data_IF_826323575534
#
_entry.id   IF_826323575534
#
_cell.length_a   1.000
_cell.length_b   1.000
_cell.length_c   1.000
_cell.angle_alpha   90.00
_cell.angle_beta   90.00
_cell.angle_gamma   90.00
#
_symmetry.space_group_name_H-M   'P 1'
#
loop_
_entity.id
_entity.type
_entity.pdbx_description
1 polymer ?
#
# COMPACT_ATOMS: atom_id res chain seq x y z
N UNK A 1 -16.40 -5.35 -11.34
CA UNK A 1 -17.03 -3.97 -10.37
C UNK A 1 -16.70 -2.70 -10.73
N UNK A 2 -17.47 -1.43 -10.72
CA UNK A 2 -17.36 -0.38 -11.74
C UNK A 2 -15.86 0.04 -11.54
N UNK A 3 -15.10 0.94 -11.91
CA UNK A 3 -14.35 1.14 -12.20
C UNK A 3 -14.22 2.58 -10.97
N UNK A 4 -13.46 2.63 -9.61
CA UNK A 4 -13.32 3.46 -8.61
C UNK A 4 -13.22 4.75 -9.18
N UNK A 5 -13.82 5.93 -8.06
CA UNK A 5 -14.16 7.36 -8.13
C UNK A 5 -12.89 7.71 -8.36
N UNK A 6 -12.81 9.14 -8.62
CA UNK A 6 -11.44 9.81 -8.63
C UNK A 6 -11.09 9.78 -6.73
N UNK A 7 -12.56 10.50 -5.90
CA UNK A 7 -12.58 10.69 -4.75
C UNK A 7 -12.44 9.09 -3.89
N UNK A 8 -12.47 7.95 -4.08
CA UNK A 8 -12.06 7.05 -3.67
C UNK A 8 -10.29 6.60 -4.10
N UNK A 9 -9.96 6.76 -5.08
CA UNK A 9 -8.46 6.98 -5.47
C UNK A 9 -7.96 7.48 -4.50
N UNK A 10 -8.02 8.90 -4.12
CA UNK A 10 -7.54 10.08 -3.58
C UNK A 10 -7.51 9.19 -1.44
N UNK A 11 -8.88 9.01 -1.60
CA UNK A 11 -9.17 8.49 0.12
C UNK A 11 -8.24 7.64 0.53
N UNK A 12 -8.07 6.27 -0.49
CA UNK A 12 -7.30 5.33 -0.78
C UNK A 12 -5.31 5.90 -0.56
N UNK A 13 -5.24 6.36 -1.21
CA UNK A 13 -3.89 7.03 -1.32
C UNK A 13 -3.43 7.62 -0.05
N UNK A 14 -4.21 8.88 0.25
CA UNK A 14 -4.24 9.73 1.37
C UNK A 14 -3.96 8.41 2.94
N UNK A 15 -5.00 7.49 2.75
CA UNK A 15 -4.96 5.83 3.55
C UNK A 15 -3.42 5.87 3.86
N UNK A 16 -3.42 5.11 2.32
CA UNK A 16 -1.54 4.31 2.81
C UNK A 16 -0.97 5.38 2.67
N UNK A 17 -0.81 6.17 2.90
CA UNK A 17 0.46 7.41 2.77
C UNK A 17 0.15 7.97 4.40
N UNK A 18 -1.01 7.51 5.42
CA UNK A 18 -1.56 8.01 6.75
C UNK A 18 -1.78 9.60 6.76
N UNK A 19 -2.31 10.38 5.63
CA UNK A 19 -2.44 11.45 5.40
C UNK A 19 -3.80 11.52 5.35
N UNK A 20 -4.79 12.72 6.27
CA UNK A 20 -5.89 13.10 5.46
C UNK A 20 -5.78 14.24 4.51
N UNK A 21 -5.92 13.62 3.19
CA UNK A 21 -5.59 14.99 2.22
C UNK A 21 -6.76 15.67 1.98
N UNK A 22 -6.22 17.08 1.94
CA UNK A 22 -6.87 17.91 1.40
C UNK A 22 -7.25 18.04 -0.11
N UNK A 23 -8.39 18.43 -0.62
CA UNK A 23 -8.85 18.20 -2.33
C UNK A 23 -7.67 19.01 -2.84
N UNK A 24 -6.86 19.86 -2.14
CA UNK A 24 -6.04 20.40 -3.51
C UNK A 24 -4.67 19.56 -3.75
N UNK A 25 -4.76 18.25 -3.12
CA UNK A 25 -3.51 17.04 -2.57
C UNK A 25 -3.39 16.45 -3.98
N UNK A 26 -5.07 15.78 -3.98
CA UNK A 26 -5.26 15.12 -5.23
C UNK A 26 -5.08 15.26 -6.20
N UNK A 27 -5.06 16.98 -6.41
CA UNK A 27 -4.68 17.22 -8.10
C UNK A 27 -3.31 16.69 -8.22
N UNK A 28 -2.41 17.35 -7.42
CA UNK A 28 -0.80 17.50 -7.03
C UNK A 28 -0.54 16.15 -7.05
N UNK A 29 -1.05 14.98 -6.56
CA UNK A 29 -1.11 13.68 -6.80
C UNK A 29 -1.06 13.00 -7.86
N UNK A 30 -2.03 13.45 -8.67
CA UNK A 30 -2.09 12.84 -9.84
C UNK A 30 -1.71 13.52 -10.85
N UNK A 31 -1.16 14.66 -10.87
CA UNK A 31 -0.45 15.53 -11.92
C UNK A 31 0.62 14.37 -12.09
N UNK A 32 1.08 14.27 -13.48
CA UNK A 32 2.06 13.36 -14.03
C UNK A 32 3.35 13.96 -13.81
N UNK A 33 4.46 13.38 -13.80
CA UNK A 33 5.76 13.19 -13.58
C UNK A 33 6.55 13.18 -14.52
N UNK A 34 7.08 14.15 -15.16
CA UNK A 34 7.92 14.67 -16.38
C UNK A 34 9.59 13.48 -15.79
N UNK A 35 10.31 14.22 -16.68
CA UNK A 35 11.91 13.78 -16.44
C UNK A 35 12.38 14.05 -14.85
N UNK A 36 12.18 15.06 -14.28
CA UNK A 36 12.42 15.64 -13.57
C UNK A 36 11.85 15.44 -12.13
N UNK A 37 11.73 14.18 -11.35
CA UNK A 37 10.98 13.81 -10.18
C UNK A 37 10.86 15.49 -9.22
N UNK A 38 10.24 16.02 -8.51
CA UNK A 38 10.02 16.48 -7.31
C UNK A 38 9.96 15.67 -6.18
N UNK A 39 11.05 15.37 -5.62
CA UNK A 39 11.49 14.24 -4.55
C UNK A 39 11.46 15.02 -3.09
N UNK A 40 11.42 16.01 -2.95
CA UNK A 40 10.99 16.85 -1.63
C UNK A 40 9.44 16.74 -1.70
N UNK A 41 8.35 16.74 -2.65
CA UNK A 41 6.80 16.65 -2.47
C UNK A 41 7.24 14.99 -2.12
N UNK A 42 7.82 13.87 -2.89
CA UNK A 42 7.70 12.58 -2.51
C UNK A 42 7.77 12.37 -1.20
N UNK A 43 8.99 13.20 -0.54
CA UNK A 43 9.44 13.08 1.31
C UNK A 43 8.21 13.66 2.27
N UNK A 44 7.69 14.78 1.69
CA UNK A 44 6.63 15.09 2.68
C UNK A 44 5.73 14.37 2.35
N UNK A 45 5.23 13.91 1.64
CA UNK A 45 3.72 12.58 1.43
C UNK A 45 4.25 11.27 2.22
N UNK A 46 5.74 10.69 2.15
CA UNK A 46 5.95 9.58 2.61
C UNK A 46 6.40 9.63 4.17
N UNK A 47 6.63 11.00 4.51
CA UNK A 47 7.31 11.07 5.93
C UNK A 47 6.26 10.32 7.26
N UNK A 48 5.33 10.25 6.80
CA UNK A 48 4.26 9.76 8.35
C UNK A 48 4.96 8.03 7.87
N UNK A 49 4.45 7.40 6.77
CA UNK A 49 4.53 6.17 6.39
C UNK A 49 5.81 5.52 6.83
N UNK A 50 6.83 5.80 6.25
CA UNK A 50 7.95 5.16 5.88
C UNK A 50 8.94 5.55 7.58
N UNK A 51 8.69 5.80 8.58
CA UNK A 51 9.03 5.87 10.26
C UNK A 51 8.96 5.32 10.62
N UNK A 52 9.16 3.64 10.43
CA UNK A 52 9.93 2.56 10.81
C UNK A 52 9.20 1.38 9.71
N UNK A 53 10.37 0.48 9.74
CA UNK A 53 10.20 -1.07 9.14
C UNK A 53 8.70 -1.40 9.61
N UNK A 54 8.07 -1.91 10.92
CA UNK A 54 7.35 -1.68 11.77
C UNK A 54 6.22 -0.55 11.23
N UNK A 55 6.11 0.42 11.28
CA UNK A 55 4.92 0.87 10.86
C UNK A 55 4.90 0.53 9.50
N UNK A 56 5.49 -0.11 8.60
CA UNK A 56 5.11 -0.15 6.99
C UNK A 56 4.90 -1.76 7.11
N UNK A 57 5.49 -2.76 8.05
CA UNK A 57 4.61 -3.73 8.53
C UNK A 57 3.12 -4.08 8.78
N UNK A 58 2.82 -2.96 9.41
CA UNK A 58 1.77 -2.70 9.78
C UNK A 58 0.78 -2.06 9.21
N UNK A 59 0.76 -1.98 7.55
CA UNK A 59 0.32 -1.41 6.31
C UNK A 59 -0.27 -2.91 6.35
N UNK A 60 -0.08 -3.69 6.10
CA UNK A 60 -0.14 -4.87 5.52
C UNK A 60 -1.65 -5.59 6.03
N UNK A 61 -1.96 -5.08 7.08
CA UNK A 61 -3.38 -5.40 7.92
C UNK A 61 -4.69 -4.62 7.86
N UNK A 62 -4.29 -3.29 7.23
CA UNK A 62 -5.19 -2.34 7.85
C UNK A 62 -5.79 -1.79 6.55
N UNK A 63 -4.79 -2.16 5.10
CA UNK A 63 -4.84 -1.50 4.00
C UNK A 63 -5.69 -2.57 2.85
N UNK A 64 -6.19 -3.66 3.48
CA UNK A 64 -6.75 -4.38 2.25
C UNK A 64 -7.69 -3.67 1.25
N UNK A 65 -8.64 -2.87 1.81
CA UNK A 65 -10.04 -2.05 1.50
C UNK A 65 -8.90 -1.10 0.31
N UNK A 66 -7.76 -0.25 0.46
CA UNK A 66 -7.49 0.65 -0.03
C UNK A 66 -6.27 0.14 -1.60
N UNK A 67 -5.94 -1.00 -0.66
CA UNK A 67 -5.09 -1.73 -2.30
C UNK A 67 -6.43 -2.99 -2.33
N UNK A 68 -7.24 -3.23 -2.44
CA UNK A 68 -8.48 -3.28 -3.05
C UNK A 68 -8.92 -1.86 -4.37
N UNK A 69 -9.04 -0.76 -4.04
CA UNK A 69 -9.60 0.16 -4.55
C UNK A 69 -7.90 0.59 -6.04
N UNK A 70 -6.96 0.46 -5.45
CA UNK A 70 -5.78 0.77 -6.10
C UNK A 70 -5.76 -0.73 -7.24
N UNK A 71 -5.74 -1.34 -6.71
CA UNK A 71 -6.24 -3.13 -7.26
C UNK A 71 -7.17 -3.07 -8.38
N UNK A 72 -8.23 -2.50 -8.00
CA UNK A 72 -9.04 -2.02 -9.10
C UNK A 72 -8.67 -0.97 -10.31
N UNK A 73 -8.31 0.05 -9.52
CA UNK A 73 -7.76 0.94 -10.47
C UNK A 73 -6.99 0.83 -11.69
N UNK A 74 -5.93 -0.04 -11.29
CA UNK A 74 -4.69 -0.42 -12.09
C UNK A 74 -5.30 -1.70 -12.54
N UNK A 75 -6.31 -2.28 -12.56
CA UNK A 75 -6.59 -3.22 -13.98
C UNK A 75 -6.36 -2.92 -15.19
N UNK A 76 -7.72 -1.65 -15.98
CA UNK A 76 -7.01 -1.29 -16.93
C UNK A 76 -6.13 -0.31 -17.28
N UNK A 77 -5.00 0.14 -16.33
CA UNK A 77 -3.75 1.04 -16.32
C UNK A 77 -2.22 0.68 -16.25
N UNK A 78 -1.84 1.12 -16.88
CA UNK A 78 -0.26 1.16 -16.59
C UNK A 78 0.61 1.47 -15.18
N UNK A 79 -0.25 2.76 -14.55
CA UNK A 79 0.02 3.95 -13.61
C UNK A 79 -1.23 4.39 -12.89
N UNK A 80 -1.60 4.93 -11.97
CA UNK A 80 -2.45 5.65 -11.26
C UNK A 80 -2.88 6.92 -11.99
N UNK A 81 -1.95 7.48 -12.91
CA UNK A 81 -1.63 8.84 -13.80
C UNK A 81 -2.21 7.70 -15.51
N UNK A 82 -2.45 6.68 -15.96
CA UNK A 82 -2.78 6.18 -17.05
C UNK A 82 -1.36 5.75 -17.65
N UNK A 83 -0.97 6.30 -18.70
CA UNK A 83 0.22 6.05 -19.41
C UNK A 83 1.21 6.39 -19.13
N UNK A 84 1.47 7.39 -18.35
CA UNK A 84 2.59 8.40 -17.25
C UNK A 84 2.24 7.74 -16.04
N UNK A 85 3.39 8.07 -15.05
CA UNK A 85 3.42 8.06 -13.88
C UNK A 85 2.70 9.47 -13.12
N UNK A 86 2.19 9.46 -12.36
CA UNK A 86 1.71 10.82 -11.82
C UNK A 86 2.75 10.70 -10.24
N UNK A 87 2.41 11.65 -9.65
CA UNK A 87 3.05 11.69 -8.32
C UNK A 87 2.55 10.74 -7.04
N UNK A 88 1.42 10.49 -7.08
CA UNK A 88 0.94 9.17 -6.40
C UNK A 88 1.48 7.93 -6.50
N UNK A 89 1.78 7.52 -7.77
CA UNK A 89 2.64 6.45 -8.12
C UNK A 89 4.12 6.74 -7.50
N UNK A 90 4.86 7.14 -7.48
CA UNK A 90 6.27 7.46 -6.60
C UNK A 90 6.03 7.49 -5.23
N UNK A 91 5.04 8.06 -4.69
CA UNK A 91 4.47 8.19 -3.04
C UNK A 91 4.33 6.85 -2.85
N UNK A 92 3.34 6.07 -3.20
CA UNK A 92 3.03 4.93 -2.79
C UNK A 92 4.11 4.11 -3.55
N UNK A 93 4.66 3.73 -4.29
CA UNK A 93 6.00 3.27 -4.15
C UNK A 93 6.97 3.16 -3.10
N UNK A 94 6.95 3.96 -2.21
CA UNK A 94 8.09 4.02 -1.33
C UNK A 94 7.28 3.98 -0.66
N UNK A 95 6.25 4.10 0.27
CA UNK A 95 5.18 4.11 1.34
C UNK A 95 4.69 2.82 1.43
N UNK A 96 4.52 1.86 0.22
CA UNK A 96 3.78 0.55 0.29
C UNK A 96 5.02 -0.68 0.39
N UNK A 97 6.23 -0.24 -0.10
CA UNK A 97 7.45 -1.41 0.02
C UNK A 97 7.38 -2.29 1.25
N UNK A 98 7.42 -1.76 2.49
CA UNK A 98 7.47 -2.81 3.35
C UNK A 98 6.14 -3.50 3.57
N UNK A 99 4.94 -3.13 3.46
CA UNK A 99 3.66 -3.45 3.17
C UNK A 99 3.77 -4.99 1.99
N UNK A 100 4.39 -4.75 0.93
CA UNK A 100 4.80 -5.82 -0.07
C UNK A 100 5.60 -6.52 -0.06
N UNK A 101 6.86 -6.13 0.76
CA UNK A 101 7.78 -6.93 1.66
C UNK A 101 6.78 -8.04 2.61
N UNK A 102 6.04 -7.91 2.70
CA UNK A 102 5.30 -8.46 4.18
C UNK A 102 4.07 -9.59 3.74
N UNK A 103 4.07 -9.78 2.67
CA UNK A 103 2.75 -10.10 1.72
C UNK A 103 3.34 -11.01 1.21
N UNK A 104 2.66 -12.61 2.31
CA UNK A 104 2.94 -14.00 1.36
C UNK A 104 2.50 -14.31 -0.15
N UNK A 105 2.43 -15.07 -1.05
CA UNK A 105 2.31 -14.71 -2.18
C UNK A 105 0.61 -15.28 -2.68
N UNK A 106 -0.29 -15.53 -1.43
CA UNK A 106 -1.68 -15.12 -1.49
C UNK A 106 -1.96 -13.80 -1.68
N UNK A 107 -1.83 -12.91 -0.82
CA UNK A 107 -1.87 -11.50 -1.12
C UNK A 107 -1.32 -10.68 -2.17
N UNK A 108 -0.22 -11.26 -2.51
CA UNK A 108 0.44 -10.75 -4.22
C UNK A 108 -0.58 -10.85 -5.10
N UNK A 109 -0.97 -12.42 -5.12
CA UNK A 109 -1.80 -13.06 -6.01
C UNK A 109 -3.28 -12.31 -6.34
N UNK A 110 -4.15 -12.35 -5.02
CA UNK A 110 -5.30 -11.21 -5.09
C UNK A 110 -4.97 -10.59 -5.23
N UNK A 111 -3.79 -9.59 -5.10
CA UNK A 111 -3.69 -7.90 -5.42
C UNK A 111 -2.58 -8.00 -6.71
N UNK A 112 -3.21 -8.52 -7.99
CA UNK A 112 -2.31 -9.23 -9.31
C UNK A 112 -1.71 -7.71 -10.04
N UNK A 113 -2.94 -6.49 -9.99
CA UNK A 113 -2.56 -5.31 -10.91
C UNK A 113 -1.99 -4.47 -10.04
N UNK A 114 -2.20 -4.62 -8.57
CA UNK A 114 -1.23 -3.68 -7.73
C UNK A 114 0.20 -4.48 -7.44
N UNK A 115 0.44 -5.52 -7.67
CA UNK A 115 1.64 -6.33 -7.47
C UNK A 115 2.49 -5.83 -8.88
N UNK A 116 1.68 -5.94 -9.68
CA UNK A 116 2.52 -5.77 -11.47
C UNK A 116 2.74 -4.01 -11.53
N UNK A 117 1.91 -3.51 -10.99
CA UNK A 117 2.10 -1.89 -10.63
C UNK A 117 3.68 -1.38 -9.77
N UNK A 118 3.45 -1.73 -8.39
CA UNK A 118 4.17 -1.95 -7.94
C UNK A 118 5.82 -2.20 -8.29
N UNK A 119 5.98 -3.30 -9.18
CA UNK A 119 6.53 -4.40 -9.61
C UNK A 119 7.31 -3.68 -10.33
N UNK A 120 6.44 -2.70 -11.65
CA UNK A 120 7.08 -1.76 -12.24
C UNK A 120 7.48 -0.55 -12.10
N UNK A 121 6.76 -0.06 -10.93
CA UNK A 121 7.40 1.49 -10.10
C UNK A 121 8.91 1.02 -9.33
N UNK A 122 9.18 -0.01 -8.70
CA UNK A 122 10.36 -0.54 -7.76
C UNK A 122 11.34 -0.10 -8.76
N UNK A 123 11.55 -0.54 -9.89
CA UNK A 123 12.43 -0.24 -11.01
C UNK A 123 12.19 0.84 -11.38
N UNK A 124 11.07 1.64 -11.74
CA UNK A 124 11.42 2.76 -12.53
C UNK A 124 11.59 4.15 -11.22
N UNK A 125 11.74 4.21 -10.16
CA UNK A 125 11.44 4.77 -9.21
C UNK A 125 13.46 4.86 -9.19
N UNK A 126 13.74 4.08 -9.18
CA UNK A 126 15.46 3.94 -9.21
C UNK A 126 15.94 4.50 -10.91
N UNK A 127 15.53 4.39 -11.55
CA UNK A 127 15.71 4.83 -12.91
C UNK A 127 15.67 5.71 -13.14
N UNK A 128 14.61 6.90 -11.95
CA UNK A 128 14.31 8.27 -12.19
C UNK A 128 15.10 9.54 -11.32
N UNK A 129 15.99 7.96 -10.48
CA UNK A 129 16.77 8.71 -9.61
C UNK A 129 16.68 9.23 -8.33
N UNK A 130 16.02 7.95 -7.53
CA UNK A 130 15.80 8.08 -6.03
C UNK A 130 16.32 8.46 -5.38
N UNK A 131 16.44 9.26 -4.25
CA UNK A 131 17.51 9.59 -3.15
C UNK A 131 17.69 8.53 -2.39
N UNK A 132 19.01 8.28 -2.17
CA UNK A 132 19.50 7.00 -1.22
C UNK A 132 18.31 6.71 0.16
N UNK A 133 17.63 8.35 0.68
CA UNK A 133 17.40 8.18 1.82
C UNK A 133 15.71 7.70 1.47
N UNK A 134 15.53 7.90 0.40
CA UNK A 134 13.77 7.30 -0.07
C UNK A 134 14.07 5.91 -0.48
N UNK A 135 15.18 5.27 -0.62
CA UNK A 135 15.30 3.76 -1.64
C UNK A 135 14.56 2.91 -0.42
N UNK A 136 13.81 2.28 -0.53
CA UNK A 136 13.58 1.10 0.41
C UNK A 136 14.31 0.09 0.44
N UNK A 137 14.29 -0.95 1.08
CA UNK A 137 14.96 -1.85 1.38
C UNK A 137 15.56 -2.86 -0.02
N UNK A 138 15.69 -4.03 0.18
CA UNK A 138 15.81 -4.77 -0.90
C UNK A 138 14.66 -4.49 -2.27
N UNK A 139 14.86 -5.00 -3.22
CA UNK A 139 13.88 -5.18 -3.98
C UNK A 139 12.57 -6.41 -3.49
N UNK A 140 11.35 -5.98 -3.61
CA UNK A 140 10.76 -7.11 -2.94
C UNK A 140 10.55 -8.02 -4.68
N UNK A 141 10.84 -9.33 -4.71
CA UNK A 141 10.25 -10.70 -4.89
C UNK A 141 8.71 -10.90 -5.26
N UNK A 142 8.48 -11.53 -6.30
CA UNK A 142 7.33 -11.78 -6.71
C UNK A 142 7.31 -13.14 -7.63
N UNK A 143 6.83 -14.41 -7.47
CA UNK A 143 6.50 -15.06 -7.88
C UNK A 143 5.27 -15.43 -9.00
N UNK A 144 5.66 -15.44 -10.60
CA UNK A 144 4.76 -15.42 -11.50
C UNK A 144 3.94 -16.67 -11.40
N UNK A 145 4.08 -18.15 -10.79
CA UNK A 145 3.96 -19.25 -10.81
C UNK A 145 2.04 -19.12 -10.29
N UNK A 146 0.99 -18.86 -10.75
CA UNK A 146 -0.44 -19.01 -10.74
C UNK A 146 -0.89 -19.76 -9.93
N UNK A 147 -1.21 -19.68 -8.40
CA UNK A 147 -1.65 -20.47 -7.43
C UNK A 147 -3.09 -21.26 -8.32
N UNK A 148 -3.45 -22.49 -7.88
CA UNK A 148 -4.84 -23.09 -8.25
C UNK A 148 -5.23 -23.63 -6.63
N UNK A 149 -6.82 -22.95 -6.76
CA UNK A 149 -6.84 -22.07 -6.93
C UNK A 149 -6.76 -20.33 -6.66
N UNK A 150 -7.26 -19.71 -7.76
CA UNK A 150 -6.74 -18.22 -7.46
C UNK A 150 -7.09 -17.53 -6.21
N UNK A 151 -6.37 -16.83 -5.59
CA UNK A 151 -6.79 -16.39 -4.00
C UNK A 151 -7.66 -14.83 -4.82
N UNK A 152 -8.51 -14.72 -4.17
CA UNK A 152 -9.63 -13.48 -3.98
C UNK A 152 -8.98 -12.44 -3.15
N UNK A 153 -9.29 -11.40 -3.47
CA UNK A 153 -9.19 -9.97 -2.44
C UNK A 153 -10.10 -10.45 -1.20
N UNK A 154 -11.34 -10.70 -0.75
CA UNK A 154 -11.93 -11.26 -0.44
C UNK A 154 -11.65 -12.36 0.37
N UNK A 155 -10.63 -13.04 0.16
CA UNK A 155 -9.83 -14.62 1.26
C UNK A 155 -8.85 -13.29 1.78
N UNK A 156 -8.77 -12.55 2.07
CA UNK A 156 -7.62 -11.41 2.35
C UNK A 156 -8.03 -10.93 4.13
N UNK A 157 -7.94 -12.36 4.86
CA UNK A 157 -8.56 -11.43 6.34
C UNK A 157 -7.83 -10.39 6.65
N UNK A 158 -9.13 -9.27 7.06
CA UNK A 158 -8.84 -8.25 7.94
C UNK A 158 -7.67 -8.02 8.85
N UNK A 159 -7.22 -7.34 9.45
CA UNK A 159 -6.63 -7.08 11.11
C UNK A 159 -7.83 -7.26 11.83
N UNK A 160 -8.15 -8.14 13.04
CA UNK A 160 -9.22 -7.67 13.74
C UNK A 160 -8.83 -7.98 15.24
N UNK A 161 -9.61 -7.21 16.31
CA UNK A 161 -9.53 -7.58 17.91
C UNK A 161 -10.02 -8.94 18.28
N UNK A 162 -9.49 -9.64 18.40
CA UNK A 162 -9.83 -11.27 19.45
C UNK A 162 -11.52 -10.62 20.42
N UNK A 163 -12.08 -11.64 21.09
CA UNK A 163 -13.18 -11.75 21.76
C UNK A 163 -12.75 -10.76 23.15
N UNK A 164 -10.98 -10.97 23.09
CA UNK A 164 -10.35 -10.26 24.42
C UNK A 164 -9.96 -9.08 24.12
N UNK A 165 -9.73 -8.22 22.95
CA UNK A 165 -9.77 -7.01 22.31
C UNK A 165 -8.13 -7.43 22.29
N UNK A 166 -7.49 -8.44 22.01
CA UNK A 166 -5.96 -8.49 21.54
C UNK A 166 -5.95 -8.34 20.11
N UNK A 167 -5.23 -6.92 19.73
CA UNK A 167 -4.90 -7.25 18.31
C UNK A 167 -4.63 -8.87 17.03
N UNK A 168 -5.25 -9.15 16.51
CA UNK A 168 -4.95 -10.18 16.06
C UNK A 168 -4.58 -10.37 14.40
N UNK A 169 -3.75 -11.21 13.89
CA UNK A 169 -4.03 -11.56 12.22
C UNK A 169 -4.43 -12.93 11.68
N UNK A 170 -5.00 -13.45 11.11
CA UNK A 170 -5.74 -14.69 10.60
C UNK A 170 -5.76 -15.55 12.47
N UNK A 171 -6.04 -14.74 13.47
CA UNK A 171 -6.17 -15.44 14.93
C UNK A 171 -4.51 -15.61 15.34
N UNK A 172 -3.81 -14.85 15.02
CA UNK A 172 -2.89 -14.58 15.50
C UNK A 172 -2.22 -13.86 16.33
N UNK A 173 -1.89 -13.95 17.68
CA UNK A 173 -1.75 -12.12 18.29
C UNK A 173 -0.43 -11.62 17.85
N UNK A 174 -0.69 -10.44 18.05
CA UNK A 174 -0.15 -9.39 17.47
C UNK A 174 1.09 -9.09 19.35
N UNK A 175 2.13 -9.93 19.77
CA UNK A 175 3.22 -9.67 20.47
C UNK A 175 4.14 -8.40 20.34
N UNK A 176 4.38 -7.90 21.48
CA UNK A 176 5.38 -6.62 21.33
C UNK A 176 6.33 -6.92 22.87
N UNK A 177 7.56 -6.65 23.10
CA UNK A 177 8.20 -6.56 24.18
C UNK A 177 7.64 -6.40 25.61
N UNK A 178 6.44 -5.21 25.25
CA UNK A 178 5.81 -5.19 26.61
C UNK A 178 4.12 -5.40 26.96
N UNK A 179 4.59 -6.86 25.64
CA UNK A 179 3.01 -7.53 25.81
C UNK A 179 2.18 -7.62 24.91
N UNK A 180 0.87 -7.90 25.12
CA UNK A 180 -0.03 -8.16 23.88
C UNK A 180 -0.62 -7.16 23.10
N UNK A 181 -0.68 -6.56 21.77
CA UNK A 181 -1.62 -5.24 21.65
C UNK A 181 -2.70 -5.68 21.75
N UNK A 182 -3.55 -4.19 22.97
CA UNK A 182 -4.81 -4.67 22.94
C UNK A 182 -5.69 -3.33 22.78
N UNK A 183 -6.61 -3.36 22.14
CA UNK A 183 -8.00 -2.28 21.99
C UNK A 183 -9.01 -2.50 22.67
N UNK A 184 -9.82 -1.71 22.98
CA UNK A 184 -10.31 -1.17 23.86
C UNK A 184 -12.01 -1.71 23.18
N UNK A 185 -11.98 -1.70 21.61
CA UNK A 185 -13.03 -2.43 20.80
C UNK A 185 -12.85 -3.78 20.43
N UNK A 186 -13.58 -4.98 20.69
CA UNK A 186 -13.47 -6.44 20.84
C UNK A 186 -14.24 -6.55 19.24
N UNK A 187 -13.56 -7.60 19.10
CA UNK A 187 -14.26 -8.28 17.71
C UNK A 187 -14.23 -7.42 16.65
N UNK A 188 -13.54 -6.15 16.42
CA UNK A 188 -13.82 -5.42 15.60
C UNK A 188 -12.40 -5.17 14.78
N UNK A 189 -12.56 -4.53 13.32
CA UNK A 189 -11.72 -4.53 12.18
C UNK A 189 -10.87 -3.47 12.97
N UNK A 190 -9.85 -3.58 12.63
CA UNK A 190 -9.15 -2.20 13.37
C UNK A 190 -8.55 -1.76 11.89
N UNK A 191 -8.98 -0.33 11.77
CA UNK A 191 -9.41 0.60 10.58
C UNK A 191 -8.13 2.02 10.54
#
# INVERSE_FOLDING_TARGET
>A
MPAPSRDAIAVAVGKCVFLKLAPQDTQKLLAPVGAKVDWKAVRAYTAQAVRSPQAAACLSGHFTEQLAVLNAVLEPKLFLGGASPCLADLVLAVALHGCFAAFDDQHKWALCNASRWFDLLQHRAVALGMPDDLKPGPPVTFVYDAPEPLPAIESLAPLATDAEGVACYRGVPFATAAGKCTAAIKSAPIS
#
